data_IF_925659065200
#
_entry.id   IF_925659065200
#
_cell.length_a   1.000
_cell.length_b   1.000
_cell.length_c   1.000
_cell.angle_alpha   90.00
_cell.angle_beta   90.00
_cell.angle_gamma   90.00
#
_symmetry.space_group_name_H-M   'P 1'
#
loop_
_entity.id
_entity.type
_entity.pdbx_description
1 polymer ?
#
# COMPACT_ATOMS: atom_id res chain seq x y z
N UNK A 1 6.64 -19.30 12.16
CA UNK A 1 6.95 -18.56 10.92
C UNK A 1 6.42 -19.59 9.17
N UNK A 2 6.21 -20.88 9.25
CA UNK A 2 5.75 -21.71 8.28
C UNK A 2 4.56 -21.57 8.04
N UNK A 3 3.35 -21.02 8.47
CA UNK A 3 1.84 -20.91 8.44
C UNK A 3 2.07 -19.29 7.76
N UNK A 4 2.60 -18.25 7.98
CA UNK A 4 2.28 -17.32 7.76
C UNK A 4 2.94 -17.35 5.89
N UNK A 5 3.78 -17.76 5.86
CA UNK A 5 4.92 -18.13 4.38
C UNK A 5 3.76 -18.79 3.84
N UNK A 6 2.89 -20.17 4.11
CA UNK A 6 2.21 -20.74 3.25
C UNK A 6 0.70 -20.22 3.26
N UNK A 7 0.43 -19.10 3.68
CA UNK A 7 -0.82 -17.93 3.30
C UNK A 7 -0.04 -17.41 2.56
N UNK A 8 0.69 -16.31 2.32
CA UNK A 8 1.54 -15.62 1.44
C UNK A 8 1.49 -16.24 0.03
N UNK A 9 2.11 -17.68 0.13
CA UNK A 9 2.31 -18.17 -1.10
C UNK A 9 1.09 -18.56 -1.79
N UNK A 10 0.13 -18.31 -1.25
CA UNK A 10 -1.63 -19.04 -1.22
C UNK A 10 -1.85 -17.60 -1.84
N UNK A 11 -1.69 -16.45 -1.43
CA UNK A 11 -2.19 -15.43 -1.06
C UNK A 11 -1.78 -14.63 -2.65
N UNK A 12 -2.37 -14.37 -3.70
CA UNK A 12 -1.98 -13.57 -4.59
C UNK A 12 -2.32 -12.37 -4.44
N UNK A 13 -1.16 -11.45 -4.19
CA UNK A 13 -1.21 -10.09 -3.76
C UNK A 13 -2.07 -9.08 -4.84
N UNK A 14 -2.57 -9.19 -6.03
CA UNK A 14 -3.30 -8.57 -6.86
C UNK A 14 -4.44 -9.29 -6.31
N UNK A 15 -4.83 -10.06 -5.42
CA UNK A 15 -6.43 -10.07 -4.67
C UNK A 15 -6.54 -9.49 -3.66
N UNK A 16 -5.09 -9.34 -2.86
CA UNK A 16 -5.28 -8.68 -1.15
C UNK A 16 -5.32 -6.98 -1.90
N UNK A 17 -4.34 -6.92 -2.97
CA UNK A 17 -4.77 -5.29 -3.56
C UNK A 17 -6.15 -4.81 -3.55
N UNK A 18 -6.80 -5.92 -4.25
CA UNK A 18 -8.53 -5.43 -4.49
C UNK A 18 -9.24 -5.72 -3.67
N UNK A 19 -9.30 -6.38 -2.30
CA UNK A 19 -9.41 -6.54 -1.13
C UNK A 19 -9.06 -5.25 -0.48
N UNK A 20 -7.91 -4.38 -0.03
CA UNK A 20 -7.73 -3.52 0.29
C UNK A 20 -8.46 -2.12 -0.31
N UNK A 21 -8.53 -2.44 -1.74
CA UNK A 21 -8.86 -1.22 -2.29
C UNK A 21 -10.46 -1.15 -2.06
N UNK A 22 -11.37 -2.17 -2.25
CA UNK A 22 -12.41 -2.65 -1.85
C UNK A 22 -13.21 -2.05 -0.24
N UNK A 23 -12.34 -2.40 0.65
CA UNK A 23 -12.82 -2.02 1.85
C UNK A 23 -12.28 -0.34 2.13
N UNK A 24 -11.06 0.24 1.08
CA UNK A 24 -11.20 1.47 1.36
C UNK A 24 -12.10 2.77 0.08
N UNK A 25 -12.57 2.25 -0.37
CA UNK A 25 -14.09 2.42 -0.97
C UNK A 25 -15.15 2.39 -0.27
N UNK A 26 -15.50 1.19 0.44
CA UNK A 26 -16.59 0.91 1.17
C UNK A 26 -16.27 1.99 2.53
N UNK A 27 -15.35 2.17 2.94
CA UNK A 27 -14.41 3.33 4.22
C UNK A 27 -15.03 4.87 3.76
N UNK A 28 -14.19 4.81 2.38
CA UNK A 28 -14.60 6.39 2.01
C UNK A 28 -15.94 6.73 2.21
N UNK A 29 -17.27 6.10 2.23
CA UNK A 29 -18.56 6.42 2.39
C UNK A 29 -18.75 7.26 3.62
N UNK A 30 -17.62 7.33 5.09
CA UNK A 30 -17.81 8.12 6.08
C UNK A 30 -16.14 8.33 6.24
N UNK A 31 -16.20 9.17 7.20
CA UNK A 31 -14.32 9.81 7.43
C UNK A 31 -13.89 8.74 7.57
N UNK A 32 -12.72 8.41 6.57
CA UNK A 32 -11.80 7.15 6.68
C UNK A 32 -9.90 7.82 6.22
N UNK A 33 -9.08 7.57 6.21
CA UNK A 33 -8.20 7.92 5.89
C UNK A 33 -8.08 7.96 3.99
N UNK A 34 -8.31 8.91 3.45
CA UNK A 34 -8.39 9.31 2.00
C UNK A 34 -7.17 8.84 1.13
N UNK A 35 -5.66 8.85 1.57
CA UNK A 35 -4.59 8.44 0.82
C UNK A 35 -4.45 7.21 1.16
N UNK A 36 -5.17 6.14 1.69
CA UNK A 36 -5.36 4.63 0.75
C UNK A 36 -5.72 4.03 -0.16
N UNK A 37 -6.49 4.87 -0.86
CA UNK A 37 -6.95 4.44 -1.98
C UNK A 37 -6.05 4.93 -2.86
N UNK A 38 -5.71 6.27 -3.30
CA UNK A 38 -4.59 6.64 -4.25
C UNK A 38 -3.25 5.52 -4.46
N UNK A 39 -3.11 4.67 -2.80
CA UNK A 39 -1.44 4.04 -2.57
C UNK A 39 -2.09 2.49 -2.94
N UNK A 40 -3.04 2.10 -3.00
CA UNK A 40 -4.05 0.77 -3.60
C UNK A 40 -3.88 0.62 -5.23
N UNK A 41 -4.23 1.69 -5.24
CA UNK A 41 -4.39 2.23 -7.03
C UNK A 41 -2.77 2.12 -7.94
N UNK A 42 -1.78 2.76 -6.62
CA UNK A 42 -0.90 2.88 -7.45
C UNK A 42 0.14 0.91 -6.83
N UNK A 43 -0.80 0.13 -5.63
CA UNK A 43 0.02 -1.02 -6.16
C UNK A 43 -0.53 -1.74 -6.90
N UNK A 44 -1.16 -1.61 -7.20
CA UNK A 44 -2.10 -2.63 -8.61
C UNK A 44 -1.17 -2.43 -9.94
N UNK A 45 -1.28 -1.07 -9.88
CA UNK A 45 -0.31 -0.68 -11.24
C UNK A 45 1.00 -1.24 -11.34
N UNK A 46 1.77 -1.08 -10.04
CA UNK A 46 3.04 -1.34 -9.51
C UNK A 46 3.19 -3.04 -9.67
N UNK A 47 1.85 -3.50 -9.15
CA UNK A 47 2.03 -5.36 -9.29
C UNK A 47 2.08 -5.72 -11.06
N UNK A 48 1.58 -5.00 -11.91
CA UNK A 48 0.97 -5.46 -13.19
C UNK A 48 2.45 -4.71 -14.13
N UNK A 49 2.91 -4.02 -13.73
CA UNK A 49 4.23 -3.24 -14.03
C UNK A 49 5.42 -4.83 -13.87
N UNK A 50 6.06 -4.90 -15.19
CA UNK A 50 6.41 -5.83 -15.16
C UNK A 50 8.51 -5.71 -15.62
N UNK A 51 8.34 -4.02 -16.52
CA UNK A 51 9.37 -3.67 -16.77
C UNK A 51 10.14 -3.37 -16.14
N UNK A 52 9.85 -2.97 -14.61
CA UNK A 52 10.95 -2.85 -13.60
C UNK A 52 10.43 -3.05 -12.31
N UNK A 53 11.25 -3.71 -11.14
CA UNK A 53 10.89 -3.68 -9.79
C UNK A 53 10.94 -2.23 -8.82
N UNK A 54 11.35 -1.53 -9.66
CA UNK A 54 11.37 -0.26 -8.90
C UNK A 54 10.23 0.28 -8.53
N UNK A 55 8.69 0.21 -8.66
CA UNK A 55 7.74 0.46 -8.64
C UNK A 55 6.87 -0.14 -7.21
N UNK A 56 7.22 -1.37 -7.25
CA UNK A 56 6.91 -2.77 -6.56
C UNK A 56 7.70 -2.15 -5.09
N UNK A 57 8.64 -1.90 -4.92
CA UNK A 57 9.53 -1.45 -4.46
C UNK A 57 8.95 0.29 -3.68
N UNK A 58 8.94 0.95 -3.95
CA UNK A 58 8.29 2.05 -3.83
C UNK A 58 7.02 2.11 -3.20
N UNK A 59 6.14 0.82 -3.85
CA UNK A 59 4.55 0.71 -3.28
C UNK A 59 4.99 -0.20 -1.98
N UNK A 60 5.83 -1.00 -1.82
CA UNK A 60 5.83 -1.70 -0.69
C UNK A 60 6.78 -1.03 0.96
N UNK A 61 7.18 0.18 0.33
CA UNK A 61 7.63 1.71 1.18
C UNK A 61 7.15 2.17 2.02
N UNK A 62 6.51 2.69 0.83
CA UNK A 62 4.36 3.72 0.98
C UNK A 62 3.35 2.93 1.47
N UNK A 63 3.22 1.43 1.44
CA UNK A 63 2.11 0.60 2.06
C UNK A 63 2.80 0.62 3.50
N UNK A 64 4.25 0.18 4.05
CA UNK A 64 4.91 0.07 5.56
C UNK A 64 4.37 1.17 6.19
N UNK A 65 4.94 2.28 5.37
CA UNK A 65 4.70 3.87 5.61
C UNK A 65 3.12 4.33 5.94
N UNK A 66 2.13 3.68 5.26
CA UNK A 66 1.11 4.16 5.75
C UNK A 66 0.15 3.13 6.75
N UNK A 67 0.89 2.04 7.25
CA UNK A 67 0.99 1.32 8.22
C UNK A 67 0.61 2.01 9.78
N UNK A 68 1.84 3.29 9.50
CA UNK A 68 2.09 3.79 10.64
C UNK A 68 0.97 5.43 10.36
N UNK A 69 0.82 5.99 9.26
CA UNK A 69 0.03 7.03 9.53
C UNK A 69 -1.45 6.69 10.24
N UNK A 70 -2.16 5.05 9.32
CA UNK A 70 -3.17 4.77 9.82
C UNK A 70 -3.79 4.42 11.38
N UNK A 71 -2.26 4.11 12.26
CA UNK A 71 -2.25 4.28 13.49
C UNK A 71 -2.55 5.70 13.95
N UNK A 72 -1.70 6.40 13.59
CA UNK A 72 -1.66 7.54 13.87
C UNK A 72 -3.43 8.53 13.70
N UNK A 73 -3.82 8.00 12.48
CA UNK A 73 -5.05 8.54 12.24
C UNK A 73 -6.48 7.99 13.40
N UNK A 74 -5.85 6.84 13.37
CA UNK A 74 -6.74 6.50 14.70
C UNK A 74 -6.91 6.84 16.29
N UNK A 75 -5.22 6.84 16.64
CA UNK A 75 -5.45 7.71 17.70
C UNK A 75 -6.19 9.00 17.81
N UNK A 76 -5.76 9.65 16.12
CA UNK A 76 -6.34 11.47 16.54
C UNK A 76 -8.38 11.06 16.64
N UNK A 77 -8.58 9.86 15.34
CA UNK A 77 -10.22 10.16 14.95
C UNK A 77 -10.79 8.94 15.91
N UNK A 78 -10.02 8.23 16.47
CA UNK A 78 -11.17 6.82 17.50
C UNK A 78 -12.06 7.26 17.91
N UNK A 79 -12.16 8.25 18.56
CA UNK A 79 -13.58 8.95 19.01
C UNK A 79 -14.63 9.38 18.27
N UNK A 80 -15.83 9.09 18.00
CA UNK A 80 -16.69 9.47 17.08
C UNK A 80 -16.96 11.08 17.32
N UNK A 81 -16.04 12.22 17.31
CA UNK A 81 -15.99 13.45 17.79
C UNK A 81 -17.26 14.33 17.18
N UNK A 82 -17.80 13.75 16.23
CA UNK A 82 -18.07 14.38 14.80
C UNK A 82 -19.46 13.74 14.83
N UNK A 83 -19.85 12.58 15.45
CA UNK A 83 -21.05 11.99 15.73
C UNK A 83 -21.63 11.51 14.16
N UNK A 84 -20.87 11.69 13.34
CA UNK A 84 -21.22 11.06 11.76
C UNK A 84 -21.85 9.90 12.01
N UNK A 85 -22.70 9.63 10.74
CA UNK A 85 -23.41 8.19 10.71
C UNK A 85 -22.36 7.61 9.63
N UNK A 86 -22.68 5.89 9.73
CA UNK A 86 -21.52 5.08 9.02
C UNK A 86 -19.89 5.51 10.17
N UNK A 87 -19.99 6.04 10.98
CA UNK A 87 -18.64 6.45 11.70
C UNK A 87 -17.63 4.60 11.82
N UNK A 88 -18.60 3.93 12.62
CA UNK A 88 -18.56 2.73 12.98
C UNK A 88 -18.17 1.77 12.27
N UNK A 89 -19.20 1.78 11.12
CA UNK A 89 -18.90 1.01 9.76
C UNK A 89 -17.41 1.37 8.82
N UNK A 90 -16.93 2.34 8.84
CA UNK A 90 -15.54 2.75 7.87
C UNK A 90 -14.72 2.20 9.10
N UNK A 91 -14.80 2.57 10.20
CA UNK A 91 -13.77 2.05 11.14
C UNK A 91 -13.26 0.69 11.09
N UNK A 92 -14.32 -0.10 11.17
CA UNK A 92 -14.16 -1.63 11.30
C UNK A 92 -13.89 -1.73 9.88
N UNK A 93 -14.02 -1.13 8.38
CA UNK A 93 -13.71 -1.38 7.33
C UNK A 93 -12.10 -1.54 7.09
N UNK A 94 -11.56 -0.34 8.20
CA UNK A 94 -9.95 0.64 7.98
C UNK A 94 -9.39 -0.59 8.87
N UNK A 95 -9.91 -0.89 10.19
CA UNK A 95 -9.31 -1.88 10.70
C UNK A 95 -8.90 -3.53 9.99
N UNK A 96 -10.22 -3.79 9.21
CA UNK A 96 -9.48 -4.62 8.56
C UNK A 96 -8.29 -4.81 7.63
N UNK A 97 -8.74 -3.37 6.86
CA UNK A 97 -7.67 -3.01 6.52
C UNK A 97 -6.28 -3.29 6.92
N UNK A 98 -6.25 -2.70 7.85
CA UNK A 98 -5.10 -2.36 8.97
C UNK A 98 -4.37 -3.53 9.34
N UNK A 99 -4.83 -4.53 9.51
CA UNK A 99 -4.76 -6.04 10.04
C UNK A 99 -4.33 -6.73 8.42
N UNK A 100 -5.04 -6.33 7.42
CA UNK A 100 -4.38 -6.99 6.22
C UNK A 100 -2.87 -6.60 5.73
N UNK A 101 -2.59 -5.19 5.83
CA UNK A 101 -1.44 -4.40 5.43
C UNK A 101 -0.31 -4.73 5.70
N UNK A 102 -0.08 -5.01 7.15
CA UNK A 102 1.14 -6.69 6.97
C UNK A 102 1.40 -7.84 6.16
N UNK A 103 0.03 -8.40 5.73
CA UNK A 103 0.34 -9.49 4.99
C UNK A 103 0.33 -9.01 3.65
N UNK A 104 0.11 -8.07 2.86
CA UNK A 104 0.18 -7.70 1.69
C UNK A 104 1.43 -7.10 1.73
N UNK A 105 2.41 -6.49 2.56
CA UNK A 105 3.72 -5.91 2.82
C UNK A 105 4.64 -7.80 2.65
N UNK A 106 4.35 -8.38 3.41
CA UNK A 106 4.77 -9.87 3.22
C UNK A 106 4.95 -10.48 1.69
N UNK A 107 3.56 -10.39 1.33
CA UNK A 107 3.24 -10.77 0.03
C UNK A 107 4.20 -9.80 -1.20
N UNK A 108 4.03 -8.66 -0.85
CA UNK A 108 5.01 -7.73 -1.72
C UNK A 108 6.59 -7.98 -2.14
N UNK A 109 6.96 -8.42 -0.59
CA UNK A 109 8.82 -8.69 -0.76
C UNK A 109 8.48 -9.96 -1.43
N UNK A 110 7.54 -11.28 -1.26
CA UNK A 110 7.95 -12.13 -1.44
C UNK A 110 7.66 -11.86 -3.13
N UNK A 111 7.18 -11.08 -3.78
CA UNK A 111 7.02 -10.71 -5.23
C UNK A 111 8.55 -10.44 -5.86
N UNK A 112 8.79 -9.16 -4.88
CA UNK A 112 9.97 -8.48 -5.28
C UNK A 112 10.92 -9.90 -5.21
N UNK A 113 11.11 -10.54 -3.94
CA UNK A 113 11.72 -11.76 -4.36
C UNK A 113 11.65 -12.53 -5.59
N UNK A 114 10.87 -12.80 -5.98
CA UNK A 114 10.40 -13.91 -6.83
C UNK A 114 10.86 -13.12 -8.56
N UNK A 115 10.59 -12.55 -8.52
CA UNK A 115 11.33 -11.30 -9.44
C UNK A 115 12.89 -11.04 -9.38
N UNK A 116 13.76 -11.85 -8.28
CA UNK A 116 15.50 -11.85 -8.17
C UNK A 116 15.80 -10.81 -7.46
N UNK A 117 14.96 -9.82 -7.71
CA UNK A 117 15.85 -8.54 -6.31
C UNK A 117 15.35 -8.59 -5.28
N UNK A 118 16.87 -7.48 -5.02
CA UNK A 118 16.89 -7.32 -3.37
C UNK A 118 15.87 -6.43 -2.64
N UNK A 119 15.64 -6.53 -1.46
CA UNK A 119 14.99 -6.10 -0.24
C UNK A 119 15.68 -4.22 -0.21
N UNK A 120 15.99 -3.89 -0.88
CA UNK A 120 16.28 -2.25 -0.63
C UNK A 120 14.91 -1.43 -0.98
N UNK A 121 15.08 -0.22 -0.21
CA UNK A 121 14.01 0.68 -0.41
C UNK A 121 13.86 1.45 -2.01
N UNK A 122 12.87 1.57 -2.63
CA UNK A 122 12.85 1.95 -4.35
C UNK A 122 13.36 3.09 -4.47
N UNK A 123 13.97 3.52 -5.32
CA UNK A 123 14.37 4.77 -5.73
C UNK A 123 13.21 5.63 -6.23
N UNK A 124 12.94 6.58 -5.36
CA UNK A 124 11.71 7.97 -5.50
C UNK A 124 11.54 8.50 -6.80
N UNK A 125 13.62 8.22 -7.44
CA UNK A 125 13.37 8.92 -8.63
C UNK A 125 13.52 7.68 -9.84
N UNK A 126 12.92 6.65 -9.85
CA UNK A 126 12.80 5.76 -10.66
C UNK A 126 11.25 5.96 -10.39
N UNK A 127 10.60 6.31 -9.44
CA UNK A 127 8.94 6.03 -9.17
C UNK A 127 8.37 6.45 -10.78
N UNK A 128 6.83 6.12 -11.15
CA UNK A 128 6.29 6.18 -12.57
C UNK A 128 6.15 7.45 -12.10
N UNK A 129 6.37 8.70 -13.41
CA UNK A 129 5.91 9.50 -13.75
C UNK A 129 7.05 10.81 -12.98
N UNK A 130 8.26 9.66 -11.83
CA UNK A 130 9.11 10.92 -11.35
C UNK A 130 10.24 11.79 -12.82
N UNK A 131 9.53 12.97 -12.66
CA UNK A 131 10.62 13.72 -13.88
C UNK A 131 12.12 13.08 -14.21
N UNK A 132 12.11 12.75 -15.17
CA UNK A 132 13.26 12.20 -16.19
C UNK A 132 14.50 13.32 -15.88
N UNK A 133 15.82 12.91 -15.17
CA UNK A 133 16.76 13.67 -15.38
C UNK A 133 16.89 15.02 -15.74
N UNK A 134 16.47 15.85 -14.71
CA UNK A 134 16.29 17.74 -14.33
C UNK A 134 17.67 18.03 -14.24
N UNK A 135 19.13 17.26 -14.71
CA UNK A 135 20.06 17.62 -15.25
C UNK A 135 21.03 17.07 -15.88
N UNK A 136 21.01 16.16 -17.09
CA UNK A 136 22.07 16.18 -18.32
C UNK A 136 22.74 17.70 -18.09
N UNK A 137 23.76 18.06 -17.28
CA UNK A 137 24.24 19.10 -17.83
C UNK A 137 25.22 18.57 -19.02
N UNK A 138 24.59 19.52 -20.36
CA UNK A 138 25.41 19.59 -21.18
C UNK A 138 27.00 19.72 -21.03
N UNK A 139 27.83 18.95 -21.51
CA UNK A 139 29.44 18.89 -21.02
C UNK A 139 29.47 19.95 -22.35
N UNK A 140 29.43 21.16 -22.45
CA UNK A 140 30.60 21.93 -23.37
C UNK A 140 32.02 21.27 -23.55
#
# INVERSE_FOLDING_TARGET
MDGLQHLTQQTNLASLLGLHLGLSLFGAIASNPTYNIPIFFFGIWAYNYHESNSPIKTFTSVLALSIALDVIWFILHGGNTTGEAGFTFAMVMNIISLVCKPISVFAAINTIQSRGDSLNAGSWAEAPGSFPGAYETVRD
#
